data_IF_175230277274
#
_entry.id   IF_175230277274
#
_cell.length_a   1.000
_cell.length_b   1.000
_cell.length_c   1.000
_cell.angle_alpha   90.00
_cell.angle_beta   90.00
_cell.angle_gamma   90.00
#
_symmetry.space_group_name_H-M   'P 1'
#
loop_
_entity.id
_entity.type
_entity.pdbx_description
1 polymer ?
#
# COMPACT_ATOMS: atom_id res chain seq x y z
N UNK A 1 -6.44 -8.53 6.71
CA UNK A 1 -7.52 -8.71 5.99
C UNK A 1 -6.77 -9.46 4.12
N UNK A 2 -7.23 -10.12 3.74
CA UNK A 2 -6.21 -10.64 2.59
C UNK A 2 -7.02 -10.38 1.23
N UNK A 3 -6.19 -9.23 0.52
CA UNK A 3 -7.09 -8.89 -0.71
C UNK A 3 -6.60 -10.24 -1.85
N UNK A 4 -7.45 -10.61 -2.44
CA UNK A 4 -7.96 -11.41 -3.41
C UNK A 4 -7.25 -10.46 -4.69
N UNK A 5 -6.12 -11.25 -5.61
CA UNK A 5 -5.57 -10.44 -6.56
C UNK A 5 -6.13 -11.47 -7.75
N UNK A 6 -6.69 -10.84 -8.83
CA UNK A 6 -7.48 -12.35 -9.64
C UNK A 6 -6.59 -12.24 -10.55
N UNK A 7 -6.31 -13.75 -11.44
CA UNK A 7 -5.24 -13.72 -12.08
C UNK A 7 -5.52 -13.05 -13.63
N UNK A 8 -4.52 -12.44 -13.81
CA UNK A 8 -4.11 -11.69 -15.40
C UNK A 8 -4.70 -10.02 -15.00
N UNK A 9 -5.49 -10.23 -13.66
CA UNK A 9 -6.16 -8.92 -13.21
C UNK A 9 -5.05 -7.70 -12.64
N UNK A 10 -5.80 -6.65 -11.60
CA UNK A 10 -5.05 -5.96 -11.10
C UNK A 10 -6.22 -5.16 -10.36
N UNK A 11 -5.59 -5.49 -9.18
CA UNK A 11 -6.34 -4.88 -7.75
C UNK A 11 -5.71 -3.51 -7.47
N UNK A 12 -6.59 -2.25 -7.70
CA UNK A 12 -5.94 -0.90 -7.19
C UNK A 12 -6.23 -0.66 -5.84
N UNK A 13 -5.64 -0.32 -5.21
CA UNK A 13 -5.25 0.42 -3.53
C UNK A 13 -5.60 1.98 -3.46
N UNK A 14 -6.76 2.51 -2.87
CA UNK A 14 -7.04 3.75 -3.17
C UNK A 14 -7.50 4.27 -2.25
N UNK A 15 -7.76 5.47 -1.53
CA UNK A 15 -8.49 5.88 -0.32
C UNK A 15 -10.02 5.76 -1.04
N UNK A 16 -10.92 5.50 -0.38
CA UNK A 16 -12.39 5.04 -0.41
C UNK A 16 -12.45 4.28 -1.08
N UNK A 17 -11.73 3.08 -1.20
CA UNK A 17 -12.49 1.69 -1.67
C UNK A 17 -11.39 0.51 -0.99
N UNK A 18 -10.74 -0.18 -1.46
CA UNK A 18 -9.55 -1.29 -1.39
C UNK A 18 -8.31 -0.27 -1.02
N UNK A 19 -7.97 -0.40 0.52
CA UNK A 19 -6.74 0.28 0.94
C UNK A 19 -6.46 -0.57 2.22
N UNK A 20 -4.90 -0.52 2.91
CA UNK A 20 -4.12 -1.07 3.97
C UNK A 20 -4.31 -0.15 4.82
N UNK A 21 -4.79 -0.57 6.08
CA UNK A 21 -4.60 0.24 7.40
C UNK A 21 -3.27 -0.10 8.13
N UNK A 22 -2.49 0.75 8.22
CA UNK A 22 -1.41 0.39 9.30
C UNK A 22 -2.25 0.87 10.56
N UNK A 23 -1.93 -0.36 11.18
CA UNK A 23 -2.22 0.22 13.07
C UNK A 23 -1.37 -0.38 13.60
N UNK A 24 -1.23 0.15 15.09
CA UNK A 24 -0.57 -0.47 16.08
C UNK A 24 1.38 0.68 15.52
N UNK A 25 1.28 1.78 15.01
CA UNK A 25 2.69 2.54 14.56
C UNK A 25 3.72 2.87 15.45
N UNK A 26 4.44 1.94 15.99
CA UNK A 26 5.66 2.49 16.94
C UNK A 26 6.21 3.29 17.09
N UNK A 27 6.40 4.26 15.51
CA UNK A 27 6.60 5.67 16.00
C UNK A 27 5.41 6.23 14.92
N UNK A 28 5.54 7.67 14.60
CA UNK A 28 4.92 8.56 14.11
C UNK A 28 5.21 9.16 12.71
N UNK A 29 3.96 8.43 11.34
CA UNK A 29 4.53 8.75 10.19
C UNK A 29 4.54 10.28 9.76
N UNK A 30 5.64 10.55 9.46
CA UNK A 30 5.95 11.87 9.53
C UNK A 30 6.29 12.14 7.79
N UNK A 31 5.65 13.24 7.43
CA UNK A 31 5.03 13.79 5.81
C UNK A 31 6.41 14.08 5.16
N UNK A 32 6.94 13.02 4.30
CA UNK A 32 7.79 13.45 3.09
C UNK A 32 9.24 12.50 3.42
N UNK A 33 9.14 11.63 4.65
CA UNK A 33 9.85 10.52 4.77
C UNK A 33 9.77 9.20 3.78
N UNK A 34 10.24 8.30 3.78
CA UNK A 34 9.56 6.88 3.35
C UNK A 34 10.22 5.79 3.91
N UNK A 35 9.23 4.85 3.91
CA UNK A 35 9.75 3.67 5.00
C UNK A 35 9.22 2.46 4.00
N UNK A 36 10.05 0.90 4.23
CA UNK A 36 9.72 -0.15 3.59
C UNK A 36 8.82 -0.87 4.19
N UNK A 37 7.61 -1.01 3.29
CA UNK A 37 6.56 -2.04 3.46
C UNK A 37 6.42 -3.82 2.95
N UNK A 38 6.60 -4.64 3.74
CA UNK A 38 6.89 -5.84 3.17
C UNK A 38 5.52 -6.51 2.68
N UNK A 39 5.13 -6.88 1.27
CA UNK A 39 4.17 -7.23 0.93
C UNK A 39 4.20 -8.92 1.08
N UNK A 40 2.97 -9.70 1.42
CA UNK A 40 3.54 -10.88 1.62
C UNK A 40 2.36 -11.26 0.29
N UNK A 41 2.88 -12.07 -0.97
CA UNK A 41 1.92 -12.48 -1.57
C UNK A 41 1.71 -14.07 -1.60
N UNK A 42 0.79 -14.77 -0.86
CA UNK A 42 0.73 -16.10 -0.72
C UNK A 42 1.51 -16.97 -2.14
N UNK A 43 1.06 -16.90 -3.34
CA UNK A 43 2.27 -17.58 -4.91
C UNK A 43 3.54 -16.98 -4.46
N UNK A 44 3.52 -15.61 -4.68
CA UNK A 44 4.86 -15.15 -4.84
C UNK A 44 6.06 -14.64 -3.92
N UNK A 45 5.66 -15.24 -2.49
CA UNK A 45 6.17 -14.95 -1.64
C UNK A 45 6.42 -13.10 -1.27
N UNK A 46 7.41 -12.55 -0.61
CA UNK A 46 7.46 -11.12 0.12
C UNK A 46 8.21 -10.31 -0.92
N UNK A 47 7.63 -9.18 -1.37
CA UNK A 47 8.00 -7.91 -2.04
C UNK A 47 8.14 -6.89 -1.20
N UNK A 48 9.77 -6.27 -1.15
CA UNK A 48 9.36 -5.27 -0.42
C UNK A 48 9.02 -4.15 -1.00
N UNK A 49 8.62 -2.81 -0.91
CA UNK A 49 8.33 -1.55 -1.56
C UNK A 49 8.37 -0.15 -0.81
N UNK A 50 9.19 0.95 -1.36
CA UNK A 50 9.19 1.66 -1.05
C UNK A 50 8.04 2.75 -0.77
N UNK A 51 7.61 2.80 0.50
CA UNK A 51 6.11 3.84 0.69
C UNK A 51 6.49 5.30 1.01
N UNK A 52 5.94 6.30 0.17
CA UNK A 52 6.28 7.99 0.65
C UNK A 52 5.00 8.10 1.49
N UNK A 53 5.25 8.92 2.86
CA UNK A 53 4.40 9.15 3.88
C UNK A 53 3.80 10.55 3.08
N UNK A 54 2.88 10.39 2.75
CA UNK A 54 1.73 12.17 2.22
C UNK A 54 0.95 12.72 3.01
N UNK A 55 0.60 13.62 3.18
CA UNK A 55 -0.35 14.23 3.77
C UNK A 55 -1.97 13.22 4.14
N UNK A 56 -2.38 13.39 5.24
CA UNK A 56 -3.24 12.83 5.20
C UNK A 56 -4.58 13.44 4.23
N UNK A 57 -5.20 12.41 3.37
CA UNK A 57 -6.13 12.81 2.11
C UNK A 57 -5.62 13.10 0.84
N UNK A 58 -4.20 12.52 0.66
CA UNK A 58 -3.25 12.91 -0.34
C UNK A 58 -3.80 11.54 -1.03
N UNK A 59 -4.84 11.99 -2.51
CA UNK A 59 -4.94 11.00 -3.89
C UNK A 59 -3.87 10.99 -4.59
N UNK A 60 -2.84 10.57 -4.62
CA UNK A 60 -1.70 10.42 -4.73
C UNK A 60 -2.05 8.55 -5.69
N UNK A 61 -2.85 8.61 -6.29
CA UNK A 61 -2.85 6.89 -7.16
C UNK A 61 -2.71 7.54 -8.74
N UNK A 62 -1.63 7.28 -8.65
CA UNK A 62 -1.31 6.98 -11.02
C UNK A 62 -1.69 5.64 -11.25
N UNK A 63 -3.57 5.48 -11.33
CA UNK A 63 -3.44 4.60 -12.44
C UNK A 63 -2.86 4.87 -14.01
N UNK A 64 -2.01 3.88 -13.67
CA UNK A 64 -1.15 4.10 -15.06
C UNK A 64 -1.85 3.08 -16.22
N UNK A 65 -2.08 4.12 -17.22
CA UNK A 65 -2.86 3.34 -18.55
C UNK A 65 -2.07 2.44 -19.08
#
# INVERSE_FOLDING_TARGET
EALEIPAGGTVVLKPGSDHVMLMGLKAPLKKGTRFELSLTFDKSGTVVIPVQVQKAGARSYKATE
#
